data_IF_199555142228
#
_entry.id   IF_199555142228
#
_cell.length_a   1.000
_cell.length_b   1.000
_cell.length_c   1.000
_cell.angle_alpha   90.00
_cell.angle_beta   90.00
_cell.angle_gamma   90.00
#
_symmetry.space_group_name_H-M   'P 1'
#
loop_
_entity.id
_entity.type
_entity.pdbx_description
1 polymer ?
#
# COMPACT_ATOMS: atom_id res chain seq x y z
N UNK A 1 -10.57 -13.71 -3.59
CA UNK A 1 -10.54 -13.06 -1.81
C UNK A 1 -9.40 -12.43 -1.97
N UNK A 2 -10.24 -11.23 -1.65
CA UNK A 2 -8.79 -10.02 -0.78
C UNK A 2 -7.86 -10.19 0.38
N UNK A 3 -6.95 -9.67 0.51
CA UNK A 3 -5.91 -9.70 1.48
C UNK A 3 -6.68 -8.66 2.66
N UNK A 4 -6.37 -9.13 3.93
CA UNK A 4 -6.86 -8.18 4.72
C UNK A 4 -6.30 -7.92 6.20
N UNK A 5 -5.56 -7.31 6.68
CA UNK A 5 -4.72 -7.25 7.23
C UNK A 5 -5.43 -6.06 9.05
N UNK A 6 -4.45 -6.67 10.05
CA UNK A 6 -4.80 -5.68 11.17
C UNK A 6 -4.05 -3.72 10.28
N UNK A 7 -5.00 -2.81 10.77
CA UNK A 7 -4.24 -1.85 10.35
C UNK A 7 -3.01 -1.33 10.90
N UNK A 8 -2.58 -2.14 12.17
CA UNK A 8 -1.33 -1.96 12.89
C UNK A 8 0.18 -2.66 11.47
N UNK A 9 -0.26 -3.46 10.55
CA UNK A 9 0.46 -4.14 9.66
C UNK A 9 0.68 -2.70 8.96
N UNK A 10 0.30 -1.46 8.47
CA UNK A 10 1.30 -0.19 8.16
C UNK A 10 1.74 0.01 9.21
N UNK A 11 3.40 0.08 9.04
CA UNK A 11 3.79 0.80 10.11
C UNK A 11 4.18 1.76 10.20
N UNK A 12 4.06 2.69 8.86
CA UNK A 12 3.91 3.83 9.29
C UNK A 12 3.14 5.10 9.53
N UNK A 13 2.27 4.37 9.64
CA UNK A 13 0.74 4.80 10.79
C UNK A 13 1.08 4.57 11.95
N UNK A 14 1.66 5.72 12.46
CA UNK A 14 2.03 5.52 14.11
C UNK A 14 1.39 5.32 15.41
N UNK A 15 1.19 5.56 16.59
CA UNK A 15 0.34 5.28 17.54
C UNK A 15 -0.62 5.41 17.41
N UNK A 16 -0.54 6.87 17.83
CA UNK A 16 -1.18 7.78 17.85
C UNK A 16 -2.64 8.33 16.24
N UNK A 17 -1.91 7.93 15.15
CA UNK A 17 -2.92 8.07 14.01
C UNK A 17 -3.93 6.41 14.20
N UNK A 18 -3.27 5.01 14.60
CA UNK A 18 -3.44 4.58 14.98
C UNK A 18 -4.96 4.40 15.49
N UNK A 19 -4.87 4.82 16.40
CA UNK A 19 -5.68 5.00 17.50
C UNK A 19 -6.96 6.13 17.29
N UNK A 20 -6.65 6.94 16.36
CA UNK A 20 -7.46 7.96 15.63
C UNK A 20 -8.07 7.04 14.98
N UNK A 21 -7.85 6.18 13.72
CA UNK A 21 -8.40 5.93 13.41
C UNK A 21 -9.63 4.40 13.39
N UNK A 22 -9.13 3.60 14.59
CA UNK A 22 -9.98 2.78 15.40
C UNK A 22 -10.90 3.32 16.18
N UNK A 23 -11.00 4.73 16.55
CA UNK A 23 -11.90 5.58 17.22
C UNK A 23 -12.94 5.81 16.35
N UNK A 24 -13.32 5.48 14.95
CA UNK A 24 -13.81 6.05 13.85
C UNK A 24 -14.81 4.70 13.40
N UNK A 25 -13.81 3.70 13.76
CA UNK A 25 -14.06 1.92 13.21
C UNK A 25 -13.15 1.64 12.42
N UNK A 26 -12.28 1.90 12.26
CA UNK A 26 -10.92 1.62 11.02
C UNK A 26 -10.02 0.65 11.63
N UNK A 27 -10.23 -0.77 11.18
CA UNK A 27 -9.40 -1.70 12.54
C UNK A 27 -8.87 -2.37 11.47
N UNK A 28 -8.62 -2.62 10.18
CA UNK A 28 -8.37 -3.49 9.06
C UNK A 28 -7.48 -2.65 7.63
N UNK A 29 -6.93 -3.13 6.89
CA UNK A 29 -6.63 -2.24 5.78
C UNK A 29 -7.46 -2.35 5.10
N UNK A 30 -8.72 -3.63 5.02
CA UNK A 30 -9.86 -3.28 4.23
C UNK A 30 -10.80 -2.28 4.15
N UNK A 31 -11.05 -1.67 5.38
CA UNK A 31 -11.75 -1.06 5.94
C UNK A 31 -11.34 0.36 6.02
N UNK A 32 -10.03 0.59 6.33
CA UNK A 32 -9.44 2.56 5.42
C UNK A 32 -9.29 1.75 3.89
N UNK A 33 -9.60 0.72 3.75
CA UNK A 33 -9.09 0.98 2.38
C UNK A 33 -10.57 1.44 1.61
N UNK A 34 -11.88 0.88 2.06
CA UNK A 34 -13.15 1.21 1.50
C UNK A 34 -13.43 2.76 1.90
N UNK A 35 -12.70 2.84 3.42
CA UNK A 35 -13.39 4.13 3.61
C UNK A 35 -12.84 5.35 2.74
N UNK A 36 -11.41 5.22 2.26
CA UNK A 36 -10.71 6.24 1.78
C UNK A 36 -10.27 6.23 0.24
N UNK A 37 -11.26 5.22 -0.46
CA UNK A 37 -11.22 4.84 -1.54
C UNK A 37 -11.52 6.38 -2.46
N UNK A 38 -12.43 7.01 -2.27
CA UNK A 38 -12.50 7.89 -2.88
C UNK A 38 -12.31 9.39 -2.33
N UNK A 39 -11.80 10.54 -2.97
CA UNK A 39 -11.57 11.98 -2.86
C UNK A 39 -12.93 12.75 -1.68
N UNK A 40 -14.07 12.08 -1.82
CA UNK A 40 -15.28 12.16 -0.84
C UNK A 40 -15.14 11.52 0.50
N UNK A 41 -14.92 10.34 0.45
CA UNK A 41 -14.49 9.31 1.54
C UNK A 41 -13.27 9.79 2.29
N UNK A 42 -12.47 9.90 1.54
CA UNK A 42 -10.69 10.27 2.37
C UNK A 42 -11.18 11.86 3.27
N UNK A 43 -11.87 13.00 2.48
CA UNK A 43 -12.95 14.14 3.10
C UNK A 43 -13.39 13.98 4.64
N UNK A 44 -14.32 12.89 4.49
CA UNK A 44 -15.32 12.44 5.72
C UNK A 44 -14.25 12.29 6.39
N UNK A 45 -13.19 10.95 6.16
CA UNK A 45 -12.93 10.30 7.60
C UNK A 45 -11.65 11.17 8.00
N UNK A 46 -11.14 12.23 7.68
CA UNK A 46 -10.65 13.19 7.67
C UNK A 46 -10.74 14.09 8.97
N UNK A 47 -12.36 14.36 8.22
CA UNK A 47 -13.19 15.48 9.84
C UNK A 47 -13.62 14.36 10.89
N UNK A 48 -13.98 13.14 10.83
CA UNK A 48 -14.12 12.37 11.69
C UNK A 48 -13.14 11.75 12.50
N UNK A 49 -11.64 11.80 11.85
CA UNK A 49 -10.76 11.22 12.91
C UNK A 49 -9.60 12.02 13.55
N UNK A 50 -9.55 13.55 12.15
CA UNK A 50 -8.52 14.10 12.15
C UNK A 50 -7.48 14.50 11.80
N UNK A 51 -7.63 13.49 10.93
CA UNK A 51 -6.09 13.34 10.09
C UNK A 51 -6.11 13.80 8.58
N UNK A 52 -4.97 14.27 8.71
CA UNK A 52 -4.40 14.65 6.87
C UNK A 52 -4.84 14.06 6.24
N UNK A 53 -5.74 14.56 5.29
CA UNK A 53 -6.57 13.87 3.78
C UNK A 53 -5.32 12.95 3.04
N UNK A 54 -4.04 13.90 2.48
CA UNK A 54 -3.26 13.34 2.19
C UNK A 54 -2.40 12.31 3.11
N UNK A 55 -2.14 12.06 4.16
CA UNK A 55 -2.02 10.61 4.84
C UNK A 55 -2.70 9.91 4.62
N UNK A 56 -3.99 9.51 4.69
CA UNK A 56 -4.99 8.77 4.24
C UNK A 56 -5.10 8.55 2.82
N UNK A 57 -4.62 9.25 2.32
CA UNK A 57 -4.49 8.60 0.63
C UNK A 57 -3.38 7.70 0.68
N UNK A 58 -2.41 8.40 1.42
CA UNK A 58 -1.02 7.51 1.10
C UNK A 58 -1.27 5.74 1.78
N UNK A 59 -2.21 5.98 3.02
CA UNK A 59 -2.45 4.89 3.73
C UNK A 59 -3.10 3.95 2.69
N UNK A 60 -4.32 4.68 1.97
CA UNK A 60 -5.06 3.81 1.37
C UNK A 60 -4.14 2.78 0.23
N UNK A 61 -3.47 4.05 -0.80
CA UNK A 61 -2.49 3.07 -1.13
C UNK A 61 -1.56 2.34 -0.81
N UNK A 62 -1.21 2.14 0.23
CA UNK A 62 -0.82 1.03 0.77
C UNK A 62 -0.86 -0.20 1.50
N UNK A 63 -2.55 -0.08 2.06
CA UNK A 63 -3.26 -0.99 2.05
C UNK A 63 -3.81 -1.58 0.73
N UNK A 64 -4.22 -0.63 -0.43
CA UNK A 64 -4.64 -1.60 -1.28
C UNK A 64 -3.15 -2.43 -2.23
N UNK A 65 -1.54 -2.09 -2.35
CA UNK A 65 -0.67 -2.59 -2.74
C UNK A 65 -0.87 -3.94 -1.77
N UNK A 66 -1.12 -4.17 -0.28
CA UNK A 66 -1.41 -5.04 0.48
C UNK A 66 -2.54 -6.20 0.16
N UNK A 67 -3.08 -6.09 -0.57
CA UNK A 67 -3.88 -7.09 -1.50
C UNK A 67 -3.58 -7.82 -2.27
N UNK A 68 -2.36 -7.64 -3.02
CA UNK A 68 -1.08 -8.29 -3.92
C UNK A 68 -0.64 -9.61 -2.72
N UNK A 69 -1.01 -11.07 -3.54
CA UNK A 69 -0.85 -11.61 -2.46
C UNK A 69 1.20 -12.34 -2.50
N UNK A 70 1.22 -13.03 -1.19
CA UNK A 70 2.83 -12.47 -1.57
C UNK A 70 3.53 -11.20 -0.93
N UNK A 71 2.60 -9.89 -1.01
CA UNK A 71 3.23 -8.56 -1.11
C UNK A 71 2.82 -8.27 0.61
N UNK A 72 4.18 -7.96 1.01
CA UNK A 72 3.98 -7.50 2.57
C UNK A 72 4.42 -6.07 2.83
N UNK A 73 4.79 -5.51 4.08
CA UNK A 73 4.72 -4.00 4.57
C UNK A 73 6.32 -3.94 4.00
N UNK A 74 7.35 -4.90 4.23
CA UNK A 74 8.43 -4.55 3.70
C UNK A 74 8.41 -3.98 2.29
N UNK A 75 8.06 -4.99 1.67
CA UNK A 75 7.69 -5.11 0.09
C UNK A 75 6.95 -4.16 -0.86
N UNK A 76 6.42 -3.76 -0.03
CA UNK A 76 5.39 -2.42 -0.46
C UNK A 76 5.79 -0.97 -0.05
N UNK A 77 6.52 -0.94 1.17
CA UNK A 77 7.56 0.28 0.82
C UNK A 77 8.74 0.04 0.41
N UNK A 78 9.15 -0.90 -0.09
CA UNK A 78 10.47 -1.09 -0.82
C UNK A 78 9.77 -0.39 -2.28
N UNK A 79 8.70 -1.14 -2.90
CA UNK A 79 8.26 -0.47 -4.48
C UNK A 79 7.91 1.21 -4.08
N UNK A 80 7.55 1.71 -3.33
CA UNK A 80 7.32 3.20 -3.33
C UNK A 80 8.39 4.04 -2.99
N UNK A 81 9.62 3.37 -2.43
CA UNK A 81 10.81 3.83 -2.74
C UNK A 81 11.46 3.86 -4.46
N UNK A 82 11.19 2.55 -5.02
CA UNK A 82 11.67 1.97 -6.13
C UNK A 82 10.23 3.51 -7.30
N UNK A 83 9.76 3.53 -6.37
CA UNK A 83 8.97 4.95 -7.65
C UNK A 83 7.38 4.61 -7.55
N UNK A 84 6.50 2.91 -7.41
CA UNK A 84 5.66 2.54 -7.03
C UNK A 84 4.48 3.28 -5.98
N UNK A 85 3.92 3.18 -6.06
CA UNK A 85 3.06 4.03 -5.17
C UNK A 85 1.69 3.81 -5.45
N UNK A 86 1.06 3.05 -5.94
CA UNK A 86 -0.28 2.52 -6.50
C UNK A 86 -0.34 1.58 -7.12
N UNK A 87 -1.27 0.64 -7.30
CA UNK A 87 -1.64 -0.95 -7.98
C UNK A 87 -1.32 -0.59 -9.30
N UNK A 88 -1.69 0.15 -9.33
CA UNK A 88 -1.97 0.82 -11.36
C UNK A 88 -0.51 0.99 -11.93
N UNK A 89 -0.08 1.64 -11.23
CA UNK A 89 1.27 1.92 -11.22
C UNK A 89 2.26 0.50 -11.51
N UNK A 90 2.07 -0.26 -10.72
CA UNK A 90 2.74 -1.68 -10.67
C UNK A 90 2.37 -2.33 -11.75
N UNK A 91 1.20 -2.06 -12.05
CA UNK A 91 0.75 -2.90 -13.19
C UNK A 91 0.90 -2.67 -14.77
N UNK A 92 1.77 -1.20 -14.81
CA UNK A 92 2.62 -0.91 -16.21
C UNK A 92 3.79 -0.81 -15.80
N UNK A 93 4.48 -1.71 -14.98
CA UNK A 93 5.60 -1.87 -15.02
C UNK A 93 5.97 -2.89 -15.71
N UNK A 94 7.52 -3.37 -15.93
CA UNK A 94 8.18 -4.14 -16.65
C UNK A 94 8.89 -4.64 -15.44
N UNK A 95 8.71 -6.34 -15.33
CA UNK A 95 8.97 -6.70 -13.43
C UNK A 95 10.35 -6.83 -13.92
N UNK A 96 11.36 -7.24 -14.83
CA UNK A 96 13.29 -6.98 -14.77
C UNK A 96 13.61 -5.65 -14.23
N UNK A 97 12.84 -4.43 -15.14
CA UNK A 97 13.56 -3.37 -14.57
C UNK A 97 13.13 -3.38 -12.65
N UNK A 98 11.87 -3.32 -12.89
CA UNK A 98 11.31 -3.07 -11.61
C UNK A 98 11.93 -3.96 -10.55
N UNK A 99 12.54 -5.23 -10.73
CA UNK A 99 13.16 -5.86 -9.99
C UNK A 99 14.86 -5.46 -9.46
N UNK A 100 15.26 -4.81 -10.71
CA UNK A 100 16.65 -4.31 -10.51
C UNK A 100 16.61 -2.86 -9.93
N UNK A 101 15.38 -2.20 -9.83
CA UNK A 101 15.37 -0.64 -9.10
C UNK A 101 15.61 -1.21 -8.05
N UNK A 102 14.97 -2.07 -7.81
CA UNK A 102 14.28 -2.89 -5.94
C UNK A 102 15.55 -2.89 -5.38
N UNK A 103 16.41 -3.77 -6.30
CA UNK A 103 17.76 -4.20 -5.79
C UNK A 103 18.66 -2.98 -5.59
N UNK A 104 18.73 -2.24 -6.31
CA UNK A 104 19.21 -0.88 -6.43
C UNK A 104 19.10 -0.01 -5.16
N UNK A 105 17.88 0.15 -4.94
CA UNK A 105 17.08 1.07 -3.52
C UNK A 105 17.60 0.38 -2.73
N UNK A 106 17.39 -0.90 -2.50
CA UNK A 106 18.15 -1.80 -0.97
C UNK A 106 19.40 -1.76 -0.73
N UNK A 107 20.10 -1.69 -1.39
CA UNK A 107 21.89 -1.84 -1.52
C UNK A 107 21.63 -0.26 -0.45
N UNK A 108 20.92 1.00 -0.96
CA UNK A 108 20.74 2.05 -0.50
C UNK A 108 20.60 2.08 0.92
N UNK A 109 19.33 1.69 0.68
CA UNK A 109 18.12 1.79 2.06
C UNK A 109 17.92 0.74 2.82
N UNK A 110 18.50 -0.43 2.75
CA UNK A 110 17.85 -1.82 3.05
C UNK A 110 16.69 -2.26 3.63
N UNK A 111 15.95 -1.26 3.01
CA UNK A 111 14.68 -1.68 3.53
C UNK A 111 14.00 -3.19 3.69
N UNK A 112 14.39 -4.16 3.06
CA UNK A 112 14.06 -5.82 3.18
C UNK A 112 15.49 -6.07 3.50
N UNK A 113 15.46 -7.45 4.16
CA UNK A 113 16.90 -8.62 4.20
C UNK A 113 16.38 -9.08 3.26
N UNK A 114 15.28 -10.00 2.50
CA UNK A 114 15.62 -10.82 1.64
C UNK A 114 15.11 -9.99 0.42
N UNK A 115 15.67 -9.56 -0.79
CA UNK A 115 14.96 -9.34 -2.39
C UNK A 115 14.00 -10.13 -2.62
N UNK A 116 13.08 -9.99 -2.93
CA UNK A 116 12.27 -10.89 -4.18
C UNK A 116 12.99 -11.55 -5.40
N UNK A 117 12.64 -12.25 -5.22
CA UNK A 117 13.18 -12.83 -6.95
C UNK A 117 12.17 -12.17 -8.05
N UNK A 118 12.80 -12.36 -9.66
CA UNK A 118 12.13 -12.12 -10.48
C UNK A 118 10.73 -12.42 -10.47
N UNK A 119 10.71 -13.40 -10.76
CA UNK A 119 9.55 -14.52 -10.58
C UNK A 119 8.02 -13.96 -9.73
N UNK A 120 8.46 -13.54 -8.68
CA UNK A 120 7.66 -12.75 -7.53
C UNK A 120 7.39 -11.78 -8.08
N UNK A 121 8.09 -10.78 -8.88
CA UNK A 121 7.86 -9.23 -8.97
C UNK A 121 7.28 -9.50 -10.56
N UNK A 122 7.10 -10.57 -10.98
CA UNK A 122 6.18 -10.81 -12.57
C UNK A 122 5.08 -10.68 -11.54
N UNK A 123 5.09 -11.76 -10.85
CA UNK A 123 3.29 -12.07 -10.61
C UNK A 123 2.55 -11.16 -9.97
N UNK A 124 3.26 -10.10 -8.73
CA UNK A 124 2.69 -8.97 -8.32
C UNK A 124 2.58 -7.84 -9.52
N UNK A 125 3.07 -7.51 -10.45
CA UNK A 125 2.65 -6.95 -11.98
C UNK A 125 1.80 -7.77 -12.41
N UNK A 126 1.54 -9.19 -12.80
CA UNK A 126 0.33 -9.88 -13.36
C UNK A 126 -1.04 -9.46 -12.56
N UNK A 127 -0.68 -9.47 -10.92
CA UNK A 127 -2.04 -9.64 -10.04
C UNK A 127 -2.49 -7.80 -10.26
N UNK A 128 -1.33 -6.67 -10.18
CA UNK A 128 -1.97 -5.65 -10.38
C UNK A 128 -2.49 -5.59 -11.34
N UNK A 129 -2.40 -5.70 -12.48
CA UNK A 129 -3.17 -5.82 -13.77
C UNK A 129 -4.59 -6.40 -13.60
N UNK A 130 -4.85 -7.53 -12.45
CA UNK A 130 -6.25 -7.88 -12.50
C UNK A 130 -6.98 -7.38 -11.30
N UNK A 131 -6.17 -6.63 -10.41
CA UNK A 131 -7.16 -6.28 -9.52
C UNK A 131 -8.42 -5.21 -10.10
N UNK A 132 -9.30 -5.14 -9.45
CA UNK A 132 -10.14 -3.84 -10.02
C UNK A 132 -9.80 -2.98 -8.99
N UNK A 133 -9.84 -1.42 -9.64
CA UNK A 133 -9.63 -0.77 -9.28
C UNK A 133 -10.43 -0.25 -8.25
N UNK A 134 -9.49 -0.13 -6.69
CA UNK A 134 -10.44 0.84 -5.68
C UNK A 134 -9.98 2.21 -5.62
N UNK A 135 -9.21 2.63 -5.35
CA UNK A 135 -9.07 3.87 -5.38
C UNK A 135 -9.02 4.80 -6.17
N UNK A 136 -10.05 6.37 -6.40
CA UNK A 136 -10.20 7.25 -7.46
C UNK A 136 -9.63 7.97 -6.84
N UNK A 137 -8.56 9.31 -7.69
CA UNK A 137 -7.99 10.73 -7.01
C UNK A 137 -8.74 12.13 -7.67
#
# INVERSE_FOLDING_TARGET
MTMSYSITTIEEIDEDDVEALKSVGIKTTEKLLEAAATPGGRKQLAARSKLDPKKLLRWANMADKLRIKGMGNDYAGLLREAGVDTVKELGYRNPRRLAQSMREINKKRKLVRLLPAEKQVTRWVEQARKLPKKITY
#
